data_IF_705595083145
#
_entry.id   IF_705595083145
#
_cell.length_a   1.000
_cell.length_b   1.000
_cell.length_c   1.000
_cell.angle_alpha   90.00
_cell.angle_beta   90.00
_cell.angle_gamma   90.00
#
_symmetry.space_group_name_H-M   'P 1'
#
loop_
_entity.id
_entity.type
_entity.pdbx_description
1 polymer ?
#
# COMPACT_ATOMS: atom_id res chain seq x y z
N UNK A 1 -28.23 3.59 -71.64
CA UNK A 1 -27.91 3.18 -70.59
C UNK A 1 -26.52 2.62 -70.27
N UNK A 2 -26.03 2.11 -70.74
CA UNK A 2 -24.28 2.15 -70.03
C UNK A 2 -23.52 3.13 -69.36
N UNK A 3 -23.46 4.42 -69.75
CA UNK A 3 -23.34 5.56 -69.21
C UNK A 3 -23.77 6.04 -68.00
N UNK A 4 -24.70 5.85 -67.62
CA UNK A 4 -25.64 6.12 -66.29
C UNK A 4 -24.67 4.61 -65.21
N UNK A 5 -24.90 3.61 -65.85
CA UNK A 5 -24.11 2.77 -64.48
C UNK A 5 -22.99 2.95 -64.42
N UNK A 6 -21.87 3.55 -65.21
CA UNK A 6 -20.96 3.98 -65.05
C UNK A 6 -20.55 5.12 -63.90
N UNK A 7 -21.20 6.17 -63.94
CA UNK A 7 -21.18 7.02 -63.57
C UNK A 7 -22.03 6.79 -61.73
N UNK A 8 -23.27 6.09 -61.89
CA UNK A 8 -23.45 5.81 -59.89
C UNK A 8 -22.52 4.59 -59.62
N UNK A 9 -21.80 3.71 -60.22
CA UNK A 9 -20.70 3.26 -59.80
C UNK A 9 -19.25 3.72 -59.24
N UNK A 10 -18.98 5.25 -60.19
CA UNK A 10 -18.23 5.47 -59.76
C UNK A 10 -18.10 6.91 -58.84
N UNK A 11 -19.70 7.42 -58.42
CA UNK A 11 -20.25 7.64 -57.43
C UNK A 11 -20.41 6.98 -56.24
N UNK A 12 -20.96 5.85 -56.10
CA UNK A 12 -20.82 4.88 -55.16
C UNK A 12 -19.16 4.64 -54.49
N UNK A 13 -17.70 4.56 -55.37
CA UNK A 13 -16.69 4.39 -54.98
C UNK A 13 -16.63 5.76 -54.00
N UNK A 14 -16.59 6.61 -54.84
CA UNK A 14 -16.16 8.23 -54.05
C UNK A 14 -17.03 8.42 -52.72
N UNK A 15 -17.92 7.68 -52.53
CA UNK A 15 -18.86 7.99 -51.31
C UNK A 15 -18.20 6.94 -50.22
N UNK A 16 -17.49 5.47 -50.85
CA UNK A 16 -17.23 4.63 -50.13
C UNK A 16 -15.33 4.87 -49.77
N UNK A 17 -14.80 5.68 -50.44
CA UNK A 17 -14.08 6.26 -50.34
C UNK A 17 -13.87 7.73 -49.35
N UNK A 18 -14.95 8.52 -49.29
CA UNK A 18 -15.40 9.31 -48.51
C UNK A 18 -15.67 8.79 -46.91
N UNK A 19 -16.09 7.36 -46.98
CA UNK A 19 -16.78 7.09 -45.53
C UNK A 19 -15.88 6.19 -44.85
N UNK A 20 -14.78 6.21 -45.30
CA UNK A 20 -13.39 5.95 -44.80
C UNK A 20 -12.48 6.52 -44.37
N UNK A 21 -13.09 7.72 -44.09
CA UNK A 21 -12.35 8.97 -43.22
C UNK A 21 -13.67 8.64 -41.56
N UNK A 22 -13.34 7.30 -41.32
CA UNK A 22 -12.85 7.25 -40.11
C UNK A 22 -12.63 8.01 -39.15
N UNK A 23 -12.85 9.21 -38.58
CA UNK A 23 -12.54 9.45 -37.06
C UNK A 23 -11.39 8.27 -36.47
N UNK A 24 -10.02 8.55 -36.79
CA UNK A 24 -9.26 7.47 -35.78
C UNK A 24 -10.08 8.84 -34.03
N UNK A 25 -10.30 8.12 -33.86
CA UNK A 25 -10.53 8.43 -31.95
C UNK A 25 -9.79 7.73 -31.59
N UNK A 26 -8.43 8.48 -31.23
CA UNK A 26 -7.47 7.87 -31.00
C UNK A 26 -8.21 7.32 -29.51
N UNK A 27 -8.06 5.98 -29.14
CA UNK A 27 -8.26 5.16 -27.86
C UNK A 27 -6.76 5.92 -27.09
N UNK A 28 -7.01 6.21 -26.10
CA UNK A 28 -5.35 6.60 -25.02
C UNK A 28 -5.48 4.93 -24.90
N UNK A 29 -3.97 4.72 -25.23
CA UNK A 29 -3.21 3.36 -24.84
C UNK A 29 -2.93 3.38 -23.18
N UNK A 30 -3.58 2.99 -22.18
CA UNK A 30 -3.37 2.61 -20.67
C UNK A 30 -2.18 1.84 -20.87
N UNK A 31 -1.12 3.16 -20.35
CA UNK A 31 0.23 2.44 -19.82
C UNK A 31 0.83 1.98 -18.42
N UNK A 32 0.93 1.34 -18.09
CA UNK A 32 1.58 1.01 -16.68
C UNK A 32 2.26 2.09 -16.10
N UNK A 33 2.48 2.74 -14.74
CA UNK A 33 3.00 2.86 -14.12
C UNK A 33 4.69 2.93 -13.90
N UNK A 34 4.84 2.01 -14.54
CA UNK A 34 6.21 1.42 -14.96
C UNK A 34 6.49 1.80 -16.33
N UNK A 35 5.89 1.82 -17.39
CA UNK A 35 6.09 2.53 -18.55
C UNK A 35 6.00 4.10 -18.52
N UNK A 36 4.97 4.22 -17.81
CA UNK A 36 4.98 5.80 -17.72
C UNK A 36 6.34 6.66 -16.96
N UNK A 37 6.46 5.79 -15.91
CA UNK A 37 7.83 6.06 -15.24
C UNK A 37 9.15 6.31 -16.39
N UNK A 38 9.55 5.21 -17.49
CA UNK A 38 10.13 5.24 -17.81
C UNK A 38 10.43 6.27 -19.24
N UNK A 39 9.17 6.67 -19.89
CA UNK A 39 9.02 7.23 -21.05
C UNK A 39 9.01 8.66 -20.25
N UNK A 40 8.69 9.16 -19.15
CA UNK A 40 8.55 10.30 -18.54
C UNK A 40 10.18 10.89 -18.59
N UNK A 41 10.60 11.86 -18.83
CA UNK A 41 11.95 12.30 -18.18
C UNK A 41 11.89 13.17 -16.78
N UNK A 42 11.17 13.81 -16.81
CA UNK A 42 10.60 14.25 -15.17
C UNK A 42 9.53 14.27 -15.05
N UNK A 43 8.88 13.74 -13.81
CA UNK A 43 8.02 13.41 -12.91
C UNK A 43 7.81 14.58 -12.13
N UNK A 44 6.68 15.30 -12.05
CA UNK A 44 6.37 16.10 -10.23
C UNK A 44 5.16 16.27 -9.89
N UNK A 45 5.28 17.24 -9.06
CA UNK A 45 4.01 17.71 -8.56
C UNK A 45 3.93 19.10 -8.17
N UNK A 46 3.36 19.74 -8.47
CA UNK A 46 3.59 21.47 -8.71
C UNK A 46 2.13 21.97 -8.71
N UNK A 47 2.53 23.37 -8.98
CA UNK A 47 1.40 24.65 -8.88
C UNK A 47 1.61 25.08 -9.68
N UNK A 48 0.87 25.31 -11.05
CA UNK A 48 1.18 25.92 -12.38
C UNK A 48 0.84 27.71 -11.68
N UNK A 49 2.08 28.48 -11.89
CA UNK A 49 1.87 30.02 -11.01
C UNK A 49 1.88 30.80 -12.67
N UNK A 50 1.82 30.09 -14.07
CA UNK A 50 1.31 30.99 -14.81
C UNK A 50 1.05 30.22 -15.93
N UNK A 51 -0.07 30.56 -16.52
CA UNK A 51 -0.47 30.10 -17.94
C UNK A 51 -0.69 30.54 -19.59
N UNK A 52 0.47 30.63 -20.88
CA UNK A 52 0.81 31.81 -21.35
C UNK A 52 0.56 31.25 -22.77
N UNK A 53 -0.48 31.21 -23.75
CA UNK A 53 -0.22 30.85 -24.57
C UNK A 53 0.54 31.87 -25.66
N UNK A 54 1.55 31.20 -26.65
CA UNK A 54 2.25 31.28 -27.49
C UNK A 54 1.55 32.48 -28.68
N UNK A 55 2.80 33.41 -29.51
CA UNK A 55 1.84 34.49 -30.15
C UNK A 55 1.63 33.85 -31.83
N UNK A 56 1.88 32.50 -31.78
CA UNK A 56 1.39 31.75 -32.95
C UNK A 56 0.51 30.95 -32.36
N UNK A 57 -0.26 30.95 -31.28
CA UNK A 57 -1.41 30.01 -30.74
C UNK A 57 -1.04 28.50 -30.66
N UNK A 58 0.35 28.04 -31.20
CA UNK A 58 0.66 26.99 -31.03
C UNK A 58 0.89 26.45 -30.10
N UNK A 59 1.08 26.91 -29.18
CA UNK A 59 1.54 26.15 -27.65
C UNK A 59 1.46 26.88 -26.55
N UNK A 60 1.18 26.53 -25.20
CA UNK A 60 0.79 27.09 -24.21
C UNK A 60 2.18 26.46 -23.49
N UNK A 61 2.38 27.63 -22.56
CA UNK A 61 3.43 27.51 -21.53
C UNK A 61 3.07 27.96 -20.55
N UNK A 62 3.49 27.25 -19.98
CA UNK A 62 3.41 26.97 -18.44
C UNK A 62 4.77 27.11 -17.28
N UNK A 63 4.70 28.10 -16.13
CA UNK A 63 5.50 27.89 -15.28
C UNK A 63 4.80 27.16 -13.81
N UNK A 64 5.62 26.24 -13.36
CA UNK A 64 5.18 24.96 -12.32
C UNK A 64 5.92 25.24 -11.20
N UNK A 65 5.55 25.95 -9.75
CA UNK A 65 6.36 25.74 -8.68
C UNK A 65 6.14 24.72 -8.36
N UNK A 66 7.57 23.87 -8.30
CA UNK A 66 7.29 22.17 -7.81
C UNK A 66 7.45 22.43 -6.85
N UNK A 67 6.42 21.24 -6.14
CA UNK A 67 6.26 21.18 -4.95
C UNK A 67 7.37 19.45 -4.61
N UNK A 68 7.33 19.15 -5.37
CA UNK A 68 8.28 17.37 -5.60
C UNK A 68 8.72 17.41 -6.73
N UNK A 69 9.66 16.92 -6.95
CA UNK A 69 10.32 15.72 -8.27
C UNK A 69 9.68 14.35 -7.71
N UNK A 70 8.89 13.68 -8.34
CA UNK A 70 9.44 12.16 -9.04
C UNK A 70 10.02 11.59 -9.58
N UNK A 71 10.44 12.21 -10.76
CA UNK A 71 11.57 11.99 -11.68
C UNK A 71 12.35 13.02 -12.20
N UNK A 72 13.42 13.00 -12.30
CA UNK A 72 14.79 14.09 -12.85
C UNK A 72 14.28 15.32 -12.42
N UNK A 73 15.12 14.79 -10.76
CA UNK A 73 14.99 16.47 -10.36
C UNK A 73 16.13 17.06 -10.78
N UNK A 74 15.50 18.39 -10.12
CA UNK A 74 15.96 19.68 -10.96
C UNK A 74 16.69 20.65 -9.71
N UNK A 75 17.89 21.88 -9.81
CA UNK A 75 17.77 22.47 -9.03
C UNK A 75 16.92 23.55 -8.60
N UNK A 76 16.44 23.91 -9.50
CA UNK A 76 15.19 24.77 -9.28
C UNK A 76 13.71 24.64 -9.09
N UNK A 77 13.04 25.19 -8.01
CA UNK A 77 11.72 24.68 -7.55
C UNK A 77 10.83 25.38 -8.24
N UNK A 78 11.21 26.06 -9.56
CA UNK A 78 10.32 26.30 -10.98
C UNK A 78 10.32 25.67 -12.04
N UNK A 79 9.96 24.99 -12.85
CA UNK A 79 10.10 24.46 -14.76
C UNK A 79 8.70 25.09 -15.31
N UNK A 80 9.60 25.19 -16.58
CA UNK A 80 8.41 25.64 -17.45
C UNK A 80 8.33 24.47 -18.46
N UNK A 81 7.04 24.03 -18.54
CA UNK A 81 6.19 23.16 -18.85
C UNK A 81 5.62 23.66 -20.43
N UNK A 82 5.54 22.80 -21.79
CA UNK A 82 4.58 23.46 -22.81
C UNK A 82 3.41 22.22 -22.92
N UNK A 83 2.39 22.72 -23.61
CA UNK A 83 1.28 22.15 -23.75
C UNK A 83 0.89 22.49 -25.44
N UNK A 84 -0.06 21.83 -25.67
CA UNK A 84 -0.27 22.61 -26.98
C UNK A 84 -1.71 24.10 -26.71
N UNK A 85 -1.50 24.42 -27.67
CA UNK A 85 -1.99 25.76 -27.57
C UNK A 85 -3.34 25.56 -28.53
N UNK A 86 -4.01 26.62 -28.24
CA UNK A 86 -5.67 26.34 -29.07
C UNK A 86 -5.55 26.11 -30.94
N UNK A 87 -4.22 26.38 -31.68
CA UNK A 87 -4.02 26.20 -33.24
C UNK A 87 -3.18 25.53 -32.81
N UNK A 88 -2.81 24.14 -31.42
CA UNK A 88 -1.78 23.60 -32.01
C UNK A 88 -2.47 22.38 -31.85
N UNK A 89 -2.36 21.20 -33.02
CA UNK A 89 -2.01 19.89 -32.29
C UNK A 89 -3.71 19.13 -33.05
N UNK A 90 -3.32 17.90 -34.14
CA UNK A 90 -4.42 16.93 -34.78
C UNK A 90 -3.80 15.27 -33.75
N UNK A 91 -3.41 15.53 -32.78
CA UNK A 91 -3.35 14.13 -32.19
C UNK A 91 -4.21 13.94 -30.72
N UNK A 92 -3.89 13.12 -29.68
CA UNK A 92 -4.95 13.01 -28.77
C UNK A 92 -4.32 14.33 -27.79
N UNK A 93 -5.58 15.14 -27.33
CA UNK A 93 -5.06 16.03 -26.83
C UNK A 93 -4.29 16.21 -25.20
N UNK A 94 -3.24 16.41 -25.07
CA UNK A 94 -2.74 17.01 -23.91
C UNK A 94 -3.51 17.73 -22.59
N UNK A 95 -3.21 17.80 -21.88
CA UNK A 95 -4.52 18.14 -20.50
C UNK A 95 -4.00 19.54 -20.92
N UNK A 96 -5.13 20.58 -20.31
CA UNK A 96 -5.08 22.02 -20.12
C UNK A 96 -5.36 22.45 -18.79
N UNK A 97 -4.51 23.38 -18.14
CA UNK A 97 -4.33 23.94 -16.93
C UNK A 97 -4.41 25.23 -16.61
N UNK A 98 -5.16 25.80 -15.64
CA UNK A 98 -5.54 27.28 -14.98
C UNK A 98 -4.42 27.74 -13.95
N UNK A 99 -4.13 29.03 -13.84
CA UNK A 99 -3.27 29.35 -12.97
C UNK A 99 -3.81 29.03 -11.88
N UNK A 100 -3.14 28.54 -10.74
CA UNK A 100 -3.10 28.02 -9.38
C UNK A 100 -3.87 26.28 -9.01
N UNK A 101 -3.90 25.52 -10.31
CA UNK A 101 -4.12 24.53 -10.30
C UNK A 101 -2.89 23.72 -9.80
N UNK A 102 -3.16 22.91 -9.00
CA UNK A 102 -2.41 21.80 -7.94
C UNK A 102 -2.22 20.34 -9.48
N UNK A 103 -1.20 20.40 -9.91
CA UNK A 103 -0.72 19.36 -11.14
C UNK A 103 -0.30 18.33 -11.01
N UNK A 104 0.07 17.17 -11.44
CA UNK A 104 0.77 16.22 -11.70
C UNK A 104 1.36 16.22 -13.05
N UNK A 105 2.48 16.19 -13.05
CA UNK A 105 2.85 16.26 -14.74
C UNK A 105 3.85 15.55 -14.91
N UNK A 106 3.80 14.15 -15.96
CA UNK A 106 4.28 13.47 -16.52
C UNK A 106 5.06 14.76 -18.18
N UNK A 107 6.56 14.86 -17.90
CA UNK A 107 6.98 15.35 -18.84
C UNK A 107 8.20 14.68 -19.43
N UNK A 108 7.97 15.15 -21.57
CA UNK A 108 8.82 14.17 -22.39
C UNK A 108 9.58 15.65 -22.77
N UNK A 109 10.83 15.33 -22.72
CA UNK A 109 11.99 16.05 -23.34
C UNK A 109 12.22 16.17 -25.03
N UNK A 110 11.41 17.20 -25.91
CA UNK A 110 11.55 17.49 -27.00
C UNK A 110 12.06 18.63 -27.53
N UNK A 111 12.89 18.64 -28.85
CA UNK A 111 13.14 19.76 -28.63
C UNK A 111 14.40 20.88 -28.28
N UNK A 112 14.70 20.35 -26.52
CA UNK A 112 14.89 21.37 -25.63
C UNK A 112 13.92 21.80 -25.00
N UNK A 113 12.61 21.56 -25.59
CA UNK A 113 11.44 21.85 -24.43
C UNK A 113 10.95 20.93 -23.51
N UNK A 114 10.32 21.24 -22.57
CA UNK A 114 9.50 19.76 -21.69
C UNK A 114 8.29 20.15 -21.97
N UNK A 115 7.87 19.03 -23.31
CA UNK A 115 6.21 18.61 -23.52
C UNK A 115 5.46 17.83 -22.37
N UNK A 116 4.02 19.07 -22.07
CA UNK A 116 3.01 18.14 -21.20
C UNK A 116 2.91 16.79 -22.24
N UNK A 117 2.89 15.38 -21.72
CA UNK A 117 2.25 14.38 -21.94
C UNK A 117 0.75 14.30 -21.49
N UNK A 118 0.12 13.69 -22.46
CA UNK A 118 -1.53 13.14 -22.54
C UNK A 118 -1.67 12.62 -21.08
N UNK A 119 -0.64 12.08 -20.09
CA UNK A 119 -1.24 11.47 -18.84
C UNK A 119 -1.22 12.18 -17.83
N UNK A 120 -0.63 13.54 -18.09
CA UNK A 120 -0.58 14.87 -16.77
C UNK A 120 -1.94 15.09 -16.46
N UNK A 121 -2.11 15.45 -15.38
CA UNK A 121 -3.35 15.70 -14.21
C UNK A 121 -3.57 16.65 -13.58
N UNK A 122 -4.41 17.05 -12.73
CA UNK A 122 -4.60 18.03 -11.73
C UNK A 122 -4.46 16.75 -10.64
N UNK A 123 -3.83 17.23 -9.66
CA UNK A 123 -3.61 16.60 -8.65
C UNK A 123 -3.99 17.04 -7.32
N UNK A 124 -5.09 16.27 -7.26
CA UNK A 124 -6.09 16.24 -5.40
C UNK A 124 -5.04 16.69 -4.40
N UNK A 125 -5.23 18.04 -3.99
CA UNK A 125 -4.51 18.15 -2.57
C UNK A 125 -4.26 17.40 -1.66
N UNK A 126 -5.30 16.55 -1.11
CA UNK A 126 -5.62 15.37 -0.42
C UNK A 126 -4.48 14.07 -0.70
N UNK A 127 -3.41 14.11 -1.86
CA UNK A 127 -2.96 13.03 -3.02
C UNK A 127 -1.47 13.73 -2.71
N UNK A 128 -0.55 12.61 -1.88
CA UNK A 128 0.87 12.62 -1.78
C UNK A 128 1.42 11.77 -3.34
N UNK A 129 2.60 12.25 -3.26
CA UNK A 129 3.06 11.59 -4.74
C UNK A 129 3.58 10.74 -4.89
N UNK A 130 3.50 9.62 -3.76
CA UNK A 130 2.99 8.02 -4.07
C UNK A 130 2.16 7.67 -4.29
N UNK A 131 1.11 8.07 -3.92
CA UNK A 131 -0.01 7.43 -4.53
C UNK A 131 -0.91 8.17 -5.32
N UNK A 132 -0.15 8.76 -6.55
CA UNK A 132 0.03 9.77 -7.38
C UNK A 132 0.94 8.82 -8.50
N UNK A 133 1.34 7.55 -8.14
CA UNK A 133 1.56 6.52 -8.61
C UNK A 133 1.16 5.06 -8.88
N UNK A 134 0.30 4.98 -7.95
CA UNK A 134 -1.20 3.98 -7.75
C UNK A 134 -0.28 3.31 -6.74
N UNK A 135 -0.04 3.95 -5.81
CA UNK A 135 0.83 3.13 -4.43
C UNK A 135 -0.43 3.08 -3.34
N UNK A 136 -1.63 3.44 -3.78
CA UNK A 136 -2.85 3.40 -3.08
C UNK A 136 -2.92 4.69 -2.09
N UNK A 137 -4.16 4.69 -1.85
CA UNK A 137 -4.55 5.92 -0.48
C UNK A 137 -3.72 5.05 0.52
N UNK A 138 -3.33 6.34 1.78
CA UNK A 138 -3.09 6.11 2.97
C UNK A 138 -3.64 6.46 4.18
N UNK A 139 -4.94 7.12 3.96
CA UNK A 139 -5.63 7.51 5.13
C UNK A 139 -7.11 6.02 4.90
N UNK A 140 -7.66 6.45 6.23
CA UNK A 140 -8.70 5.31 6.29
C UNK A 140 -9.51 5.41 5.76
N UNK A 141 -10.13 4.31 4.59
CA UNK A 141 -11.28 4.19 3.82
C UNK A 141 -12.53 4.38 4.28
N UNK A 142 -13.26 5.55 3.95
CA UNK A 142 -14.45 5.32 4.75
C UNK A 142 -15.50 4.23 4.96
N UNK A 143 -16.55 3.98 6.00
CA UNK A 143 -16.73 2.37 5.65
C UNK A 143 -18.06 2.24 4.71
N UNK A 144 -17.75 1.05 3.90
CA UNK A 144 -18.58 0.70 2.86
C UNK A 144 -17.73 1.11 1.82
N UNK A 145 -16.74 1.72 1.41
CA UNK A 145 -16.15 2.05 0.47
C UNK A 145 -15.33 1.59 -0.22
N UNK A 146 -15.13 0.96 -1.38
CA UNK A 146 -13.65 0.07 -1.98
C UNK A 146 -12.51 1.14 -2.05
N UNK A 147 -11.45 0.42 -2.12
CA UNK A 147 -10.25 1.09 -2.18
C UNK A 147 -10.12 1.82 -3.46
N UNK A 148 -10.19 1.20 -4.56
CA UNK A 148 -9.98 1.17 -5.76
C UNK A 148 -11.30 2.87 -6.28
N UNK A 149 -12.08 2.66 -5.93
CA UNK A 149 -13.52 3.56 -5.77
C UNK A 149 -13.05 4.81 -5.31
N UNK A 150 -12.06 4.55 -3.86
CA UNK A 150 -11.66 5.90 -3.15
C UNK A 150 -10.51 6.26 -3.94
N UNK A 151 -9.54 5.76 -4.46
CA UNK A 151 -8.51 5.90 -5.02
C UNK A 151 -8.38 6.69 -6.27
N UNK A 152 -9.48 6.28 -6.90
CA UNK A 152 -9.88 6.53 -8.34
C UNK A 152 -10.45 8.04 -8.26
N UNK A 153 -11.82 8.36 -7.65
CA UNK A 153 -12.33 9.59 -6.92
C UNK A 153 -11.35 10.13 -6.31
N UNK A 154 -10.16 10.19 -6.22
CA UNK A 154 -9.67 11.67 -5.01
C UNK A 154 -8.26 11.38 -5.39
N UNK A 155 -7.39 10.77 -5.56
CA UNK A 155 -5.79 10.58 -6.63
C UNK A 155 -6.23 10.68 -8.32
N UNK A 156 -7.35 9.98 -9.03
CA UNK A 156 -7.25 10.10 -10.27
C UNK A 156 -6.33 9.17 -11.26
N UNK A 157 -6.92 8.29 -12.05
CA UNK A 157 -6.40 7.18 -12.96
C UNK A 157 -5.25 7.99 -14.43
N UNK A 158 -4.88 7.04 -15.02
CA UNK A 158 -5.05 5.99 -15.81
C UNK A 158 -4.16 5.24 -14.42
N UNK A 159 -4.81 4.19 -14.21
CA UNK A 159 -5.09 2.77 -14.83
C UNK A 159 -6.83 2.10 -14.96
N UNK A 160 -7.43 1.56 -15.91
CA UNK A 160 -8.09 0.81 -15.52
C UNK A 160 -7.73 -0.29 -15.32
N UNK A 161 -8.74 -1.50 -14.18
CA UNK A 161 -7.97 -2.39 -13.81
C UNK A 161 -7.38 -3.44 -15.38
N UNK A 162 -6.56 -3.39 -15.40
CA UNK A 162 -5.74 -4.08 -16.14
C UNK A 162 -5.38 -5.30 -15.69
N UNK A 163 -5.75 -6.08 -15.65
CA UNK A 163 -5.32 -7.58 -15.26
C UNK A 163 -4.35 -8.08 -13.47
N UNK A 164 -5.25 -8.35 -12.91
CA UNK A 164 -4.04 -8.14 -11.85
C UNK A 164 -2.54 -9.34 -11.45
N UNK A 165 -2.05 -9.29 -12.63
CA UNK A 165 -1.23 -10.10 -13.53
C UNK A 165 -0.06 -9.45 -14.04
N UNK A 166 -0.23 -8.40 -13.97
CA UNK A 166 0.54 -7.62 -14.98
C UNK A 166 0.95 -5.78 -14.63
N UNK A 167 0.91 -5.58 -13.32
CA UNK A 167 1.03 -4.45 -12.62
C UNK A 167 2.73 -4.45 -12.73
N UNK A 168 3.64 -4.72 -13.31
CA UNK A 168 4.85 -3.81 -12.96
C UNK A 168 4.97 -3.15 -12.07
N UNK A 169 5.04 -2.87 -10.75
CA UNK A 169 5.85 -2.00 -9.68
C UNK A 169 6.51 -1.43 -10.02
N UNK A 170 7.01 -0.64 -9.55
CA UNK A 170 8.18 0.73 -9.39
C UNK A 170 9.60 -0.19 -8.85
N UNK A 171 10.40 -0.04 -8.97
CA UNK A 171 11.65 -0.69 -8.35
C UNK A 171 11.97 -0.50 -6.94
N UNK A 172 11.82 -1.32 -5.83
CA UNK A 172 12.08 -1.08 -4.44
C UNK A 172 12.78 0.31 -3.91
N UNK A 173 14.10 0.71 -4.50
CA UNK A 173 14.77 1.80 -4.20
C UNK A 173 13.74 3.18 -4.36
N UNK A 174 13.08 2.79 -5.54
CA UNK A 174 12.46 4.12 -6.39
C UNK A 174 11.40 4.11 -5.72
N UNK A 175 10.21 3.20 -5.19
CA UNK A 175 9.12 3.26 -4.12
C UNK A 175 9.85 3.77 -2.64
N UNK A 176 10.60 3.80 -2.38
CA UNK A 176 11.23 3.88 -1.14
C UNK A 176 11.51 5.55 -1.09
N UNK A 177 12.28 5.74 -2.29
CA UNK A 177 12.62 7.66 -2.55
C UNK A 177 11.43 8.60 -2.84
N UNK A 178 10.41 7.69 -3.12
CA UNK A 178 9.18 8.37 -3.34
C UNK A 178 8.36 8.71 -1.86
N UNK A 179 9.19 7.77 -0.88
CA UNK A 179 8.57 8.12 0.24
C UNK A 179 7.54 7.05 0.79
N UNK A 180 8.21 5.87 0.25
CA UNK A 180 7.20 4.50 0.64
C UNK A 180 7.95 3.93 1.84
N UNK A 181 7.18 3.66 2.79
CA UNK A 181 7.97 2.66 3.75
C UNK A 181 8.66 1.47 3.59
N UNK A 182 9.77 1.57 4.26
CA UNK A 182 9.80 -0.26 3.39
C UNK A 182 9.13 -1.25 3.85
N UNK A 183 8.44 -1.11 4.96
CA UNK A 183 7.94 -2.56 5.02
C UNK A 183 6.19 -2.30 4.08
N UNK A 184 6.34 -1.40 3.54
CA UNK A 184 5.49 -1.07 2.70
C UNK A 184 5.42 -0.93 0.94
N UNK A 185 6.56 -1.33 0.71
CA UNK A 185 7.21 -1.44 -0.83
C UNK A 185 6.41 -3.00 -1.08
N UNK A 186 5.69 -2.74 -2.45
CA UNK A 186 4.88 -3.90 -3.10
C UNK A 186 5.91 -4.43 -3.97
N UNK A 187 6.39 -5.92 -4.13
CA UNK A 187 7.06 -6.64 -5.10
C UNK A 187 6.15 -6.82 -6.50
N UNK A 188 7.09 -7.02 -7.53
CA UNK A 188 6.48 -8.22 -8.44
C UNK A 188 6.85 -9.56 -8.14
N UNK A 189 5.41 -10.07 -8.86
CA UNK A 189 5.30 -11.82 -9.14
C UNK A 189 6.66 -12.10 -8.14
N UNK A 190 6.01 -13.00 -7.19
CA UNK A 190 6.75 -14.65 -6.59
C UNK A 190 8.17 -13.49 -5.80
N UNK A 191 8.02 -12.41 -5.56
CA UNK A 191 9.33 -11.46 -4.63
C UNK A 191 8.73 -11.11 -3.41
N UNK A 192 9.33 -10.99 -2.43
CA UNK A 192 8.76 -10.17 -1.43
C UNK A 192 9.84 -9.24 -0.83
N UNK A 193 9.08 -8.55 -0.20
CA UNK A 193 10.06 -7.39 -0.01
C UNK A 193 10.67 -7.49 1.56
N UNK A 194 12.00 -7.04 1.67
CA UNK A 194 13.03 -7.17 2.98
C UNK A 194 13.83 -5.84 3.17
N UNK A 195 14.24 -5.77 4.33
CA UNK A 195 15.06 -4.91 4.25
C UNK A 195 16.24 -5.24 4.71
N UNK A 196 17.20 -4.32 4.12
CA UNK A 196 18.67 -4.90 4.00
C UNK A 196 18.94 -3.97 5.52
N UNK A 197 20.31 -4.94 6.06
CA UNK A 197 20.34 -4.77 7.55
C UNK A 197 21.08 -2.91 7.47
N UNK A 198 21.72 -3.60 6.19
CA UNK A 198 23.19 -2.38 6.24
C UNK A 198 22.80 -1.04 5.47
N UNK A 199 21.85 -0.39 5.16
CA UNK A 199 21.57 0.73 4.38
C UNK A 199 19.83 1.21 5.02
N UNK A 200 19.42 -0.17 5.43
CA UNK A 200 17.79 -0.05 5.69
C UNK A 200 16.86 0.03 4.34
N UNK A 201 17.46 -0.23 3.18
CA UNK A 201 16.79 0.32 2.16
C UNK A 201 15.84 -0.86 1.93
N UNK A 202 15.01 -1.11 1.43
CA UNK A 202 13.68 -2.11 0.69
C UNK A 202 14.29 -2.58 -0.47
N UNK A 203 14.49 -4.31 -0.64
CA UNK A 203 14.80 -4.75 -1.86
C UNK A 203 13.85 -6.28 -1.92
N UNK A 204 13.25 -6.37 -3.17
CA UNK A 204 12.60 -7.52 -3.44
C UNK A 204 13.32 -8.64 -4.01
N UNK A 205 13.17 -10.16 -3.26
CA UNK A 205 13.99 -11.25 -3.17
C UNK A 205 12.72 -12.30 -3.43
N UNK A 206 13.48 -13.21 -3.91
CA UNK A 206 12.16 -14.49 -4.01
C UNK A 206 12.68 -15.25 -2.56
N UNK A 207 11.23 -15.41 -1.96
CA UNK A 207 10.86 -16.57 -0.92
C UNK A 207 11.74 -17.43 -0.40
N UNK A 208 12.37 -18.09 -0.97
CA UNK A 208 13.49 -19.20 -1.02
C UNK A 208 14.87 -18.25 -0.59
N UNK A 209 15.13 -17.43 -0.84
CA UNK A 209 16.23 -16.65 -0.63
C UNK A 209 16.14 -16.06 0.82
N UNK A 210 15.19 -15.56 1.53
CA UNK A 210 15.19 -14.84 2.29
C UNK A 210 15.57 -15.49 3.38
N UNK A 211 15.98 -16.81 3.50
CA UNK A 211 16.28 -17.50 4.59
C UNK A 211 17.82 -17.49 4.67
N UNK A 212 18.47 -17.77 3.80
CA UNK A 212 20.14 -17.60 3.28
C UNK A 212 19.95 -15.92 3.58
N UNK A 213 19.36 -15.09 3.47
CA UNK A 213 19.71 -13.42 3.61
C UNK A 213 19.65 -13.56 5.17
N UNK A 214 18.55 -14.04 5.76
CA UNK A 214 18.41 -13.46 7.26
C UNK A 214 19.59 -14.19 7.88
N UNK A 215 20.49 -15.62 7.73
CA UNK A 215 21.41 -16.30 8.03
C UNK A 215 22.58 -15.40 7.86
N UNK A 216 23.00 -14.82 6.47
CA UNK A 216 23.73 -14.21 6.53
C UNK A 216 23.99 -12.71 7.23
N UNK A 217 22.85 -12.33 7.79
CA UNK A 217 22.78 -10.86 8.32
C UNK A 217 22.50 -9.76 7.40
N UNK A 218 21.97 -10.34 5.88
CA UNK A 218 21.61 -9.27 5.35
C UNK A 218 20.44 -8.71 5.41
N UNK A 219 19.44 -9.37 5.99
CA UNK A 219 18.34 -8.66 6.42
C UNK A 219 17.91 -8.94 8.33
N UNK A 220 16.85 -8.42 8.87
CA UNK A 220 16.86 -8.73 10.01
C UNK A 220 15.18 -8.87 10.00
N UNK A 221 14.51 -8.50 9.60
CA UNK A 221 13.22 -8.99 9.24
C UNK A 221 12.69 -9.24 7.99
N UNK A 222 11.87 -10.38 8.11
CA UNK A 222 10.63 -9.94 6.56
C UNK A 222 9.63 -9.61 6.65
N UNK A 223 9.12 -8.53 5.43
CA UNK A 223 7.68 -7.82 5.43
C UNK A 223 6.89 -8.65 4.80
N UNK A 224 5.71 -8.51 5.52
CA UNK A 224 4.37 -9.40 4.95
C UNK A 224 4.37 -10.06 3.54
N UNK A 225 3.79 -11.16 3.85
CA UNK A 225 3.86 -12.14 2.39
C UNK A 225 4.43 -13.21 2.53
N UNK A 226 3.08 -14.60 2.15
CA UNK A 226 3.73 -15.87 1.77
C UNK A 226 4.73 -16.81 2.92
N UNK A 227 5.23 -16.44 3.93
CA UNK A 227 5.71 -17.50 4.61
C UNK A 227 4.96 -18.79 5.00
N UNK A 228 5.23 -19.84 5.23
CA UNK A 228 4.48 -20.92 5.33
C UNK A 228 4.51 -20.87 7.17
N UNK A 229 3.51 -21.82 8.10
CA UNK A 229 4.12 -22.12 9.37
C UNK A 229 5.95 -22.68 9.38
N UNK A 230 5.80 -23.16 8.44
CA UNK A 230 7.18 -24.22 8.27
C UNK A 230 8.15 -23.20 8.20
N UNK A 231 7.90 -22.10 7.46
CA UNK A 231 9.23 -21.31 7.44
C UNK A 231 9.45 -20.69 8.84
N UNK A 232 8.05 -19.88 9.06
CA UNK A 232 8.05 -19.18 10.24
C UNK A 232 9.10 -19.86 11.72
N UNK A 233 8.53 -21.42 11.69
CA UNK A 233 9.12 -22.27 12.27
C UNK A 233 10.97 -22.28 12.22
N UNK A 234 11.13 -22.39 11.06
CA UNK A 234 12.69 -22.58 10.67
C UNK A 234 13.64 -21.07 11.14
N UNK A 235 13.02 -19.86 10.89
CA UNK A 235 13.60 -18.32 10.80
C UNK A 235 13.59 -18.17 12.31
N UNK A 236 12.57 -18.57 13.62
CA UNK A 236 12.23 -18.33 15.16
C UNK A 236 13.35 -18.99 15.88
N UNK A 237 13.91 -18.37 16.71
CA UNK A 237 14.89 -18.78 18.36
C UNK A 237 13.65 -19.37 18.81
N UNK A 238 12.50 -19.38 18.95
CA UNK A 238 11.43 -20.21 19.79
C UNK A 238 10.73 -20.62 18.94
N UNK A 239 9.80 -21.45 19.84
CA UNK A 239 8.42 -22.81 19.24
C UNK A 239 6.94 -21.78 18.40
N UNK A 240 7.06 -22.12 17.50
CA UNK A 240 6.06 -21.09 17.28
C UNK A 240 4.95 -22.37 16.97
N UNK A 241 3.85 -21.93 17.72
CA UNK A 241 2.55 -22.97 17.69
C UNK A 241 1.11 -22.60 16.87
N UNK A 242 0.97 -23.25 15.94
CA UNK A 242 0.06 -22.89 15.18
C UNK A 242 -1.41 -23.31 15.87
N UNK A 243 -2.27 -22.19 15.82
CA UNK A 243 -3.43 -22.92 16.26
C UNK A 243 -4.65 -24.48 15.48
N UNK A 244 -4.61 -25.31 16.20
CA UNK A 244 -5.24 -26.55 15.64
C UNK A 244 -7.16 -26.10 15.42
N UNK A 245 -7.43 -25.01 15.63
CA UNK A 245 -9.02 -24.61 15.96
C UNK A 245 -8.86 -23.19 15.35
N UNK A 246 -10.07 -23.15 14.40
CA UNK A 246 -10.21 -22.02 13.87
C UNK A 246 -11.80 -21.91 13.75
N UNK A 247 -12.42 -20.57 13.41
CA UNK A 247 -13.67 -20.69 13.43
C UNK A 247 -13.79 -21.23 11.46
N UNK A 248 -15.07 -22.20 10.93
CA UNK A 248 -15.36 -22.21 10.18
C UNK A 248 -14.74 -21.61 9.29
N UNK A 249 -15.07 -20.41 8.39
CA UNK A 249 -14.52 -19.83 7.64
C UNK A 249 -13.00 -18.78 7.71
N UNK A 250 -12.12 -19.21 8.86
CA UNK A 250 -11.08 -18.78 8.86
C UNK A 250 -9.84 -20.09 8.62
N UNK A 251 -8.91 -19.18 7.65
CA UNK A 251 -8.21 -19.79 7.03
C UNK A 251 -6.56 -19.15 7.21
N UNK A 252 -5.66 -19.77 7.37
CA UNK A 252 -4.09 -19.01 7.37
C UNK A 252 -3.89 -18.20 5.92
N UNK A 253 -3.79 -17.19 6.12
CA UNK A 253 -3.14 -16.36 4.90
C UNK A 253 -1.91 -16.03 4.61
N UNK A 254 -1.00 -16.03 5.88
CA UNK A 254 0.39 -15.87 5.40
C UNK A 254 0.83 -15.73 7.11
N UNK A 255 2.10 -15.17 7.52
CA UNK A 255 3.10 -14.79 8.32
C UNK A 255 3.81 -13.95 8.17
N UNK A 256 4.65 -13.11 9.24
CA UNK A 256 5.54 -12.42 9.61
C UNK A 256 6.51 -13.32 10.62
N UNK A 257 7.81 -13.16 9.99
CA UNK A 257 8.89 -13.57 11.17
C UNK A 257 10.42 -12.98 11.16
N UNK A 258 10.92 -12.83 12.29
CA UNK A 258 12.54 -12.77 12.75
C UNK A 258 12.48 -13.80 13.71
N UNK A 259 13.81 -13.76 13.72
CA UNK A 259 14.56 -14.95 15.03
C UNK A 259 13.98 -14.15 16.47
N UNK A 260 13.58 -12.94 16.78
CA UNK A 260 12.92 -12.57 18.32
C UNK A 260 10.84 -12.49 17.58
N UNK A 261 10.85 -12.28 17.00
CA UNK A 261 9.40 -12.14 16.89
C UNK A 261 9.06 -12.57 15.70
N UNK A 262 7.09 -13.02 15.68
CA UNK A 262 6.27 -13.75 14.76
C UNK A 262 4.95 -13.16 14.92
N UNK A 263 4.05 -13.34 13.23
CA UNK A 263 2.95 -13.07 13.75
C UNK A 263 2.21 -14.04 12.75
N UNK A 264 1.25 -14.50 12.96
CA UNK A 264 0.30 -15.21 12.17
C UNK A 264 -0.76 -14.85 11.64
N UNK A 265 -1.34 -14.54 10.76
CA UNK A 265 -2.57 -13.97 10.13
C UNK A 265 -3.50 -14.91 10.19
N UNK A 266 -4.95 -15.15 10.12
CA UNK A 266 -5.47 -16.03 9.92
C UNK A 266 -6.80 -15.09 9.69
N UNK A 267 -7.72 -15.46 8.23
CA UNK A 267 -8.90 -14.71 8.05
C UNK A 267 -10.26 -15.07 7.05
N UNK A 268 -11.03 -15.02 6.89
CA UNK A 268 -12.22 -15.48 5.74
C UNK A 268 -12.27 -14.90 4.39
N UNK A 269 -11.47 -14.33 4.27
CA UNK A 269 -11.79 -13.36 2.69
C UNK A 269 -9.72 -14.37 2.46
N UNK A 270 -9.98 -14.61 1.14
CA UNK A 270 -8.88 -14.56 -0.04
C UNK A 270 -8.41 -13.39 -0.27
N UNK A 271 -7.22 -13.12 0.27
CA UNK A 271 -6.46 -11.86 0.50
C UNK A 271 -5.97 -11.57 -1.19
N UNK A 272 -5.50 -10.42 -1.64
CA UNK A 272 -4.36 -9.91 -2.72
C UNK A 272 -3.47 -9.60 -1.58
N UNK A 273 -1.81 -9.90 -2.09
CA UNK A 273 -0.54 -9.59 -1.29
C UNK A 273 -0.48 -7.94 -0.79
N UNK A 274 -1.79 -7.30 -0.73
CA UNK A 274 -2.04 -5.55 -0.88
C UNK A 274 -2.38 -5.48 0.46
N UNK A 275 -3.21 -6.27 0.89
CA UNK A 275 -4.23 -6.42 2.63
C UNK A 275 -3.53 -6.71 3.19
N UNK A 276 -1.94 -6.78 3.73
CA UNK A 276 -1.23 -7.18 4.81
C UNK A 276 -0.64 -6.10 5.19
N UNK A 277 -0.16 -4.88 4.30
CA UNK A 277 0.56 -3.69 4.78
C UNK A 277 0.03 -2.88 6.10
N UNK A 278 -1.65 -2.70 6.30
CA UNK A 278 -2.13 -2.01 7.34
C UNK A 278 -2.23 -2.98 8.69
N UNK A 279 -1.31 -3.24 9.27
CA UNK A 279 -1.49 -4.09 10.91
C UNK A 279 -1.63 -2.63 11.51
N UNK A 280 -2.30 -1.62 10.84
CA UNK A 280 -2.62 0.05 12.01
C UNK A 280 -4.18 -0.09 11.85
N UNK A 281 -4.63 -0.62 10.95
CA UNK A 281 -6.13 -1.22 10.70
C UNK A 281 -6.65 -2.68 10.82
N UNK A 282 -6.68 -3.19 11.95
CA UNK A 282 -7.38 -4.83 12.40
C UNK A 282 -8.73 -4.74 10.95
N UNK A 283 -8.39 -5.33 10.00
CA UNK A 283 -9.20 -5.31 8.68
C UNK A 283 -10.04 -6.47 9.43
N UNK A 284 -11.46 -5.53 9.45
CA UNK A 284 -12.95 -6.44 9.29
C UNK A 284 -12.46 -7.85 9.99
N UNK A 285 -11.96 -8.10 10.75
CA UNK A 285 -12.41 -9.33 11.63
C UNK A 285 -11.39 -10.42 11.62
N UNK A 286 -9.91 -10.35 10.86
CA UNK A 286 -9.10 -11.48 10.98
C UNK A 286 -8.68 -11.45 12.40
N UNK A 287 -7.81 -12.89 12.72
CA UNK A 287 -7.04 -13.36 14.13
C UNK A 287 -5.97 -13.39 13.73
N UNK A 288 -5.04 -12.13 14.32
CA UNK A 288 -3.63 -12.19 14.32
C UNK A 288 -3.34 -12.93 15.70
N UNK A 289 -2.03 -13.42 15.69
CA UNK A 289 -1.42 -14.26 16.63
C UNK A 289 0.04 -13.68 16.81
N UNK A 290 0.42 -13.29 17.58
CA UNK A 290 1.96 -12.70 17.78
C UNK A 290 2.63 -12.95 19.07
N UNK A 291 3.70 -13.80 18.20
CA UNK A 291 4.82 -14.09 19.10
C UNK A 291 6.51 -13.41 19.38
N UNK A 292 6.57 -13.19 20.69
CA UNK A 292 7.64 -12.36 21.47
C UNK A 292 8.63 -13.13 21.91
N UNK A 293 9.59 -13.46 21.30
CA UNK A 293 10.88 -14.06 22.08
C UNK A 293 11.22 -12.97 23.50
N UNK A 294 11.19 -13.10 24.66
CA UNK A 294 11.65 -12.65 25.76
C UNK A 294 12.97 -12.80 25.99
N UNK A 295 13.56 -11.59 26.55
CA UNK A 295 15.41 -11.10 27.06
C UNK A 295 15.76 -12.79 27.80
N UNK A 296 16.75 -13.15 26.66
CA UNK A 296 17.53 -14.41 27.13
C UNK A 296 18.28 -14.57 28.11
N UNK A 297 18.75 -13.62 29.23
CA UNK A 297 19.31 -13.38 30.15
C UNK A 297 18.64 -13.65 31.42
N UNK A 298 17.25 -14.18 31.24
CA UNK A 298 17.02 -14.65 32.83
C UNK A 298 16.25 -16.13 32.45
N UNK A 299 16.72 -16.82 33.80
CA UNK A 299 15.93 -17.92 33.95
C UNK A 299 14.60 -17.76 33.37
N UNK A 300 14.17 -19.38 32.90
CA UNK A 300 12.26 -19.38 32.30
C UNK A 300 11.45 -19.14 33.43
N UNK A 301 11.83 -19.86 34.56
CA UNK A 301 11.42 -19.15 35.96
C UNK A 301 11.33 -18.20 36.21
N UNK A 302 11.96 -17.43 35.94
CA UNK A 302 12.44 -15.83 36.75
C UNK A 302 11.41 -14.78 35.85
N UNK A 303 11.27 -15.27 33.97
CA UNK A 303 10.75 -15.01 33.33
C UNK A 303 8.82 -15.11 33.45
N UNK A 304 9.19 -16.11 33.72
CA UNK A 304 7.29 -16.80 34.32
C UNK A 304 6.68 -15.68 34.91
N UNK A 305 7.61 -15.64 36.21
CA UNK A 305 7.22 -14.94 37.76
C UNK A 305 7.44 -12.93 37.20
N UNK A 306 7.69 -12.81 36.12
CA UNK A 306 7.96 -11.42 36.02
C UNK A 306 6.87 -11.00 35.02
N UNK A 307 6.14 -11.96 34.11
CA UNK A 307 5.36 -11.91 32.75
C UNK A 307 4.41 -11.87 34.01
N UNK A 308 3.85 -12.66 34.88
CA UNK A 308 3.07 -12.98 35.56
C UNK A 308 2.77 -12.01 36.44
N UNK A 309 3.63 -11.34 36.69
CA UNK A 309 3.57 -9.77 38.00
C UNK A 309 3.11 -8.41 36.62
N UNK A 310 3.65 -8.34 35.52
CA UNK A 310 3.66 -7.52 34.44
C UNK A 310 1.81 -8.12 33.74
N UNK A 311 1.07 -9.00 34.08
CA UNK A 311 0.30 -9.01 33.29
C UNK A 311 -1.11 -9.10 34.94
N UNK A 312 -0.87 -8.83 35.76
CA UNK A 312 -1.23 -8.72 36.84
C UNK A 312 -1.40 -7.00 37.18
N UNK A 313 -0.52 -6.17 36.86
CA UNK A 313 -0.29 -5.28 36.97
C UNK A 313 -1.34 -4.56 35.75
N UNK A 314 -1.23 -4.85 34.73
CA UNK A 314 -1.91 -4.45 33.20
C UNK A 314 -3.43 -4.52 33.90
N UNK A 315 -3.61 -5.64 34.45
CA UNK A 315 -5.08 -6.17 34.55
C UNK A 315 -5.74 -4.87 35.36
N UNK A 316 -4.79 -4.68 36.88
CA UNK A 316 -5.40 -3.87 37.61
C UNK A 316 -5.49 -2.59 36.77
N UNK A 317 -4.82 -2.15 36.47
CA UNK A 317 -4.81 -0.45 35.37
C UNK A 317 -5.72 -0.60 34.57
N UNK A 318 -6.22 -2.10 34.10
CA UNK A 318 -7.57 -1.84 33.02
C UNK A 318 -8.62 -1.64 33.79
N UNK A 319 -9.34 -2.59 35.19
CA UNK A 319 -10.19 -2.52 35.77
C UNK A 319 -10.27 -0.99 36.64
N UNK A 320 -9.47 -0.48 36.78
CA UNK A 320 -9.23 0.95 37.04
C UNK A 320 -10.23 1.57 35.94
N UNK A 321 -9.95 1.22 34.90
CA UNK A 321 -10.52 2.40 33.72
C UNK A 321 -11.99 1.86 33.17
N UNK A 322 -12.23 0.83 34.15
CA UNK A 322 -13.89 0.38 33.38
C UNK A 322 -13.75 -0.49 32.39
N UNK A 323 -12.27 -0.91 32.28
CA UNK A 323 -12.77 -2.01 30.70
C UNK A 323 -12.84 -3.43 31.25
N UNK A 324 -13.61 -4.09 30.31
CA UNK A 324 -14.10 -5.56 30.78
C UNK A 324 -12.54 -6.26 30.68
N UNK A 325 -12.14 -6.69 31.79
CA UNK A 325 -11.01 -7.61 31.61
C UNK A 325 -11.24 -9.15 32.34
N UNK A 326 -10.42 -9.49 32.70
CA UNK A 326 -10.19 -10.70 33.37
C UNK A 326 -8.96 -11.71 33.07
N UNK A 327 -8.53 -12.12 34.06
CA UNK A 327 -7.31 -13.10 34.48
C UNK A 327 -8.10 -14.27 34.15
N UNK A 328 -7.81 -15.56 33.73
CA UNK A 328 -8.17 -16.81 33.38
C UNK A 328 -6.32 -17.43 33.13
N UNK A 329 -7.03 -19.02 32.69
CA UNK A 329 -5.87 -19.87 32.33
C UNK A 329 -5.95 -20.71 30.68
N UNK A 330 -4.71 -20.17 30.40
CA UNK A 330 -4.54 -20.95 28.78
C UNK A 330 -3.41 -22.08 28.95
N UNK A 331 -3.96 -23.36 28.44
CA UNK A 331 -3.19 -23.95 28.64
C UNK A 331 -2.07 -24.59 30.10
N UNK A 332 -2.38 -23.77 30.95
CA UNK A 332 -1.93 -24.01 32.35
C UNK A 332 -1.37 -22.65 32.86
N UNK A 333 -1.46 -21.50 31.75
CA UNK A 333 -0.51 -20.42 32.03
C UNK A 333 -1.61 -19.25 32.16
N UNK A 334 -1.62 -18.65 33.14
CA UNK A 334 -1.94 -17.52 33.39
C UNK A 334 -2.04 -16.21 32.50
N UNK A 335 -3.31 -16.22 31.85
CA UNK A 335 -3.87 -15.13 30.62
C UNK A 335 -4.23 -13.69 31.25
N UNK A 336 -3.99 -12.56 30.18
CA UNK A 336 -4.97 -11.70 31.04
C UNK A 336 -5.95 -11.80 29.43
N UNK A 337 -7.00 -11.46 29.43
CA UNK A 337 -8.37 -11.03 28.45
C UNK A 337 -9.16 -10.29 28.72
N UNK A 338 -8.91 -9.50 27.69
CA UNK A 338 -9.78 -7.76 27.56
C UNK A 338 -10.29 -7.75 26.33
N UNK A 339 -11.42 -7.62 26.79
CA UNK A 339 -12.91 -8.22 25.77
C UNK A 339 -12.60 -6.66 24.91
N UNK A 340 -12.80 -6.83 23.65
CA UNK A 340 -13.02 -5.57 22.71
C UNK A 340 -14.86 -5.18 22.71
N UNK A 341 -15.09 -4.04 22.66
CA UNK A 341 -16.99 -3.95 22.63
C UNK A 341 -17.07 -3.71 20.81
N UNK A 342 -16.13 -3.67 19.93
CA UNK A 342 -16.36 -3.67 18.57
C UNK A 342 -16.13 -2.04 17.98
N UNK A 343 -16.19 -1.32 19.36
CA UNK A 343 -16.35 0.27 18.98
C UNK A 343 -14.85 0.95 18.99
N UNK A 344 -14.88 1.93 18.41
CA UNK A 344 -13.76 3.11 18.67
C UNK A 344 -13.67 3.52 19.91
N UNK A 345 -11.90 3.42 20.54
CA UNK A 345 -11.80 4.42 21.33
C UNK A 345 -10.41 5.51 20.75
N UNK A 346 -11.01 7.12 21.35
CA UNK A 346 -9.71 8.17 20.90
C UNK A 346 -8.67 7.13 21.77
N UNK A 347 -7.35 7.21 20.36
CA UNK A 347 -5.97 7.36 21.13
C UNK A 347 -5.35 8.93 20.75
N UNK A 348 -4.63 9.62 21.82
CA UNK A 348 -4.06 10.69 21.26
C UNK A 348 -2.33 10.20 21.19
N UNK A 349 -1.88 10.80 19.94
CA UNK A 349 -0.42 10.22 20.18
C UNK A 349 -0.04 11.72 19.83
N UNK A 350 1.00 11.55 20.64
CA UNK A 350 1.96 13.56 20.76
C UNK A 350 3.27 13.25 20.06
N UNK A 351 3.11 13.85 19.34
CA UNK A 351 4.36 14.35 18.09
C UNK A 351 4.13 15.97 18.31
N UNK A 352 5.67 16.39 18.97
CA UNK A 352 6.44 17.48 19.22
C UNK A 352 5.69 18.50 18.73
N UNK A 353 5.44 18.30 17.69
CA UNK A 353 4.72 19.63 16.41
C UNK A 353 2.81 19.82 16.48
N UNK A 354 2.51 18.98 16.71
CA UNK A 354 0.46 18.59 16.63
C UNK A 354 0.15 17.18 17.60
N UNK A 355 -1.38 17.70 18.49
CA UNK A 355 -1.85 16.89 19.01
C UNK A 355 -2.37 15.97 18.04
N UNK A 356 -2.64 14.67 17.56
CA UNK A 356 -3.69 14.24 16.83
C UNK A 356 -4.46 13.01 17.08
N UNK A 357 -5.66 13.59 17.29
CA UNK A 357 -6.33 12.48 17.80
C UNK A 357 -6.55 11.49 16.91
N UNK A 358 -6.34 9.78 17.26
CA UNK A 358 -6.62 8.70 16.38
C UNK A 358 -7.19 7.83 16.73
N UNK A 359 -8.52 7.13 16.54
CA UNK A 359 -9.48 6.89 16.57
C UNK A 359 -9.14 4.62 16.13
N UNK A 360 -8.82 4.43 17.37
CA UNK A 360 -8.46 2.27 17.09
C UNK A 360 -9.55 1.80 17.72
N UNK A 361 -9.82 0.90 17.12
CA UNK A 361 -10.74 -0.14 17.45
C UNK A 361 -10.27 -0.99 18.55
N UNK A 362 -11.25 -1.18 19.67
CA UNK A 362 -10.92 -2.01 20.75
C UNK A 362 -11.31 -2.90 20.31
N UNK A 363 -10.63 -4.07 20.04
CA UNK A 363 -10.06 -5.55 20.01
C UNK A 363 -10.15 -5.92 20.81
N UNK A 364 -10.43 -7.62 21.07
CA UNK A 364 -10.40 -8.54 21.87
C UNK A 364 -9.03 -8.78 22.22
N UNK A 365 -8.14 -8.86 22.86
CA UNK A 365 -6.59 -9.28 23.26
C UNK A 365 -6.68 -10.26 24.60
N UNK A 366 -6.24 -11.57 24.04
CA UNK A 366 -5.54 -12.53 24.95
C UNK A 366 -4.22 -12.29 25.28
N UNK A 367 -3.69 -12.30 26.21
CA UNK A 367 -2.17 -12.45 26.23
C UNK A 367 -1.72 -12.89 27.49
N UNK A 368 -1.02 -14.22 27.05
CA UNK A 368 0.06 -15.00 28.20
C UNK A 368 1.69 -15.61 27.63
N UNK A 369 1.76 -16.07 29.02
CA UNK A 369 3.21 -16.33 28.39
C UNK A 369 3.58 -17.94 28.83
N UNK A 370 4.04 -18.80 27.92
CA UNK A 370 4.28 -20.56 27.99
C UNK A 370 5.62 -20.76 28.78
N UNK A 371 6.17 -19.59 28.80
CA UNK A 371 7.76 -20.14 29.18
C UNK A 371 8.99 -19.53 28.15
N UNK A 372 8.29 -19.92 26.82
CA UNK A 372 9.24 -19.90 25.71
C UNK A 372 8.93 -18.53 24.49
N UNK A 373 7.79 -17.85 24.81
CA UNK A 373 7.27 -16.72 23.81
C UNK A 373 6.27 -16.35 25.23
N UNK A 374 6.01 -15.06 24.58
CA UNK A 374 4.64 -13.99 25.00
C UNK A 374 4.13 -14.13 23.61
N UNK A 375 2.46 -14.66 24.17
CA UNK A 375 1.85 -14.77 22.93
C UNK A 375 0.60 -13.24 23.33
N UNK A 376 0.25 -13.04 21.79
CA UNK A 376 -0.85 -11.60 21.96
C UNK A 376 -1.61 -12.14 20.31
N UNK A 377 -2.92 -12.46 20.86
CA UNK A 377 -4.03 -12.84 20.40
C UNK A 377 -4.86 -11.73 20.08
N UNK A 378 -5.14 -11.53 19.24
CA UNK A 378 -5.95 -9.93 18.79
C UNK A 378 -6.88 -10.04 17.68
N UNK A 379 -7.94 -9.84 17.72
CA UNK A 379 -9.28 -10.24 16.50
C UNK A 379 -10.38 -9.05 17.12
N UNK A 380 -12.00 -8.91 16.52
CA UNK A 380 -12.66 -8.57 16.62
C UNK A 380 -13.65 -9.45 17.12
N UNK A 381 -13.53 -10.62 17.21
CA UNK A 381 -14.16 -11.67 17.43
C UNK A 381 -14.48 -11.52 19.10
N UNK A 382 -15.66 -12.30 19.92
CA UNK A 382 -15.58 -12.19 21.21
C UNK A 382 -14.25 -13.44 21.68
N UNK A 383 -14.32 -13.09 23.04
CA UNK A 383 -12.75 -13.84 23.73
C UNK A 383 -13.43 -15.70 23.88
N UNK A 384 -14.71 -15.73 24.15
CA UNK A 384 -14.42 -17.29 23.98
C UNK A 384 -14.52 -17.57 22.79
N UNK A 385 -14.20 -16.60 21.85
CA UNK A 385 -13.88 -17.59 20.17
C UNK A 385 -12.21 -17.62 20.26
N UNK A 386 -11.56 -16.66 20.63
CA UNK A 386 -10.14 -16.81 21.05
C UNK A 386 -9.17 -17.13 21.87
N UNK A 387 -10.38 -17.53 22.88
CA UNK A 387 -9.85 -18.41 23.88
C UNK A 387 -9.71 -20.02 23.43
N UNK A 388 -10.63 -20.23 22.51
CA UNK A 388 -10.56 -21.66 21.80
C UNK A 388 -9.75 -21.80 21.16
N UNK A 389 -9.50 -20.68 20.03
CA UNK A 389 -8.14 -20.59 19.36
C UNK A 389 -6.99 -20.99 20.21
N UNK A 390 -6.54 -19.85 21.39
CA UNK A 390 -5.99 -19.66 22.08
C UNK A 390 -5.35 -21.25 22.41
N UNK A 391 -6.18 -22.05 23.53
CA UNK A 391 -6.39 -23.13 23.94
C UNK A 391 -5.83 -24.03 23.08
N UNK A 392 -6.29 -24.14 21.41
CA UNK A 392 -5.66 -24.92 20.59
C UNK A 392 -4.17 -25.07 20.45
N UNK A 393 -3.33 -24.21 20.84
CA UNK A 393 -2.09 -24.05 20.76
C UNK A 393 -1.09 -24.58 21.96
N UNK A 394 -1.18 -25.84 21.22
CA UNK A 394 -0.59 -26.92 22.16
C UNK A 394 1.05 -27.55 21.75
#
# INVERSE_FOLDING_TARGET
>A
MKTLHYSIIVFAFIILILSNWTHVEGRIVPLTVMQLYKESDIILVGNVTSAEVTSSGIYTVYHVKVEQYLKGLQQNDTITAVGSGPNGGSGPPDPKFSVGDRVRLYLEKGDGMYMISMYSTNANPKCYAHELLGLGPRESIPRGEHVSNYSERNCGPPFTNLYPNTAFFLPPTIQFKLGVKPQDVVCNNDLQPVIKSEDGFPACVKSKSVKQLVEQGWTKSVSYGTLSIEDVKSITHFTVKAPSYLPSEYQFIGAQASPIDARLLYWNKTTTEHDFASTRQMAEGAIVISFLLTDEKSSPAEQTKNKTATMISLYNELIQYHREARLTHINGNLALVREGCGCLAESTAYSEKLETVTYVPLTTRIMYFDGNAEYVIESLLPSSILEQVAQSMK
#
